data_IF_779714084650
#
_entry.id   IF_779714084650
#
_cell.length_a   1.000
_cell.length_b   1.000
_cell.length_c   1.000
_cell.angle_alpha   90.00
_cell.angle_beta   90.00
_cell.angle_gamma   90.00
#
_symmetry.space_group_name_H-M   'P 1'
#
loop_
_entity.id
_entity.type
_entity.pdbx_description
1 polymer ?
#
# COMPACT_ATOMS: atom_id res chain seq x y z
N UNK A 1 12.62 2.90 -5.65
CA UNK A 1 13.40 2.61 -6.50
C UNK A 1 13.94 1.35 -6.71
N UNK A 2 13.90 0.67 -7.98
CA UNK A 2 13.82 -0.34 -8.40
C UNK A 2 15.25 -0.72 -9.45
N UNK A 3 15.89 -1.65 -9.10
CA UNK A 3 17.20 -1.71 -9.57
C UNK A 3 16.99 -3.77 -10.11
N UNK A 4 17.58 -3.59 -11.16
CA UNK A 4 17.39 -4.68 -12.10
C UNK A 4 18.61 -5.56 -12.27
N UNK A 5 18.95 -6.44 -11.78
CA UNK A 5 19.95 -7.83 -11.37
C UNK A 5 21.51 -6.52 -10.98
N UNK A 6 22.37 -7.45 -10.78
CA UNK A 6 23.55 -6.51 -9.94
C UNK A 6 24.75 -6.12 -10.70
N UNK A 7 24.24 -5.92 -12.03
CA UNK A 7 25.21 -5.65 -13.29
C UNK A 7 24.28 -4.45 -13.81
N UNK A 8 23.74 -4.06 -13.14
CA UNK A 8 23.22 -2.63 -13.55
C UNK A 8 23.79 -1.59 -12.48
N UNK A 9 23.68 -0.47 -12.94
CA UNK A 9 23.87 0.71 -11.97
C UNK A 9 23.32 1.58 -11.84
N UNK A 10 22.56 1.50 -12.67
CA UNK A 10 21.18 2.47 -13.12
C UNK A 10 19.73 2.21 -12.01
N UNK A 11 19.53 2.52 -11.01
CA UNK A 11 18.45 2.48 -10.57
C UNK A 11 17.25 3.36 -11.36
N UNK A 12 15.73 2.60 -11.21
CA UNK A 12 14.71 3.77 -11.51
C UNK A 12 13.61 3.84 -10.67
N UNK A 13 13.42 5.18 -10.97
CA UNK A 13 12.54 5.98 -9.86
C UNK A 13 11.66 5.72 -10.46
N UNK A 14 10.42 4.51 -9.11
CA UNK A 14 9.65 3.87 -10.05
C UNK A 14 7.67 4.20 -9.41
N UNK A 15 8.17 5.43 -8.23
CA UNK A 15 7.61 6.01 -7.53
C UNK A 15 8.48 7.19 -6.70
N UNK A 16 7.31 8.20 -6.53
CA UNK A 16 7.98 9.19 -5.91
C UNK A 16 8.86 10.20 -6.67
N UNK A 17 9.88 11.00 -6.05
CA UNK A 17 11.16 11.68 -6.42
C UNK A 17 10.82 13.15 -6.85
N UNK A 18 9.62 13.70 -6.77
CA UNK A 18 8.94 14.58 -7.09
C UNK A 18 8.37 15.96 -5.74
N UNK A 19 9.57 15.43 -4.50
CA UNK A 19 9.39 16.42 -3.83
C UNK A 19 7.90 15.57 -2.84
N UNK A 20 7.81 15.67 -1.32
CA UNK A 20 6.82 15.40 -0.53
C UNK A 20 5.27 16.00 -0.75
N UNK A 21 4.50 15.05 -1.22
CA UNK A 21 2.65 15.61 -1.53
C UNK A 21 1.45 14.46 -1.78
N UNK A 22 1.23 14.91 -2.04
CA UNK A 22 -0.07 14.10 -1.78
C UNK A 22 -0.77 13.92 -3.93
N UNK A 23 0.11 14.57 -4.87
CA UNK A 23 -0.07 13.92 -6.24
C UNK A 23 0.35 12.39 -6.12
N UNK A 24 -0.36 11.64 -7.36
CA UNK A 24 -0.02 10.40 -7.46
C UNK A 24 1.49 10.26 -7.99
N UNK A 25 2.18 11.17 -8.23
CA UNK A 25 3.87 11.28 -8.66
C UNK A 25 4.74 11.73 -7.21
N UNK A 26 4.01 12.14 -6.27
CA UNK A 26 4.65 12.38 -5.12
C UNK A 26 4.45 11.40 -4.37
N UNK A 27 5.30 11.58 -3.20
CA UNK A 27 4.61 10.33 -1.49
C UNK A 27 4.81 11.20 -0.75
N UNK A 28 3.96 11.23 0.60
CA UNK A 28 4.10 11.85 1.65
C UNK A 28 4.52 10.45 2.77
N UNK A 29 5.59 10.03 3.80
CA UNK A 29 5.71 9.52 4.52
C UNK A 29 5.41 8.14 4.04
N UNK A 30 5.63 6.99 3.15
CA UNK A 30 5.48 5.87 2.61
C UNK A 30 6.33 5.24 3.74
N UNK A 31 5.40 4.18 4.54
CA UNK A 31 5.62 3.44 5.48
C UNK A 31 6.08 1.79 4.81
N UNK A 32 5.16 1.38 3.92
CA UNK A 32 5.09 -0.07 3.77
C UNK A 32 4.82 -0.31 1.76
N UNK A 33 5.52 -0.97 1.12
CA UNK A 33 5.25 -0.93 -0.15
C UNK A 33 5.17 -2.91 -0.58
N UNK A 34 4.10 -3.29 -1.28
CA UNK A 34 4.36 -4.73 -2.30
C UNK A 34 3.94 -4.64 -3.50
N UNK A 35 4.48 -5.74 -3.94
CA UNK A 35 4.05 -6.03 -5.96
C UNK A 35 3.32 -6.04 -5.85
N UNK A 36 1.77 -5.96 -6.97
CA UNK A 36 0.98 -7.06 -7.49
C UNK A 36 1.90 -7.36 -8.47
N UNK A 37 1.82 -8.67 -8.66
CA UNK A 37 2.78 -9.38 -10.19
C UNK A 37 1.47 -9.54 -11.31
N UNK A 38 0.28 -9.50 -10.85
CA UNK A 38 -0.74 -9.48 -11.92
C UNK A 38 -0.95 -8.07 -12.51
N UNK A 39 -1.00 -6.95 -11.83
CA UNK A 39 -1.35 -6.00 -12.24
C UNK A 39 0.44 -4.94 -12.93
N UNK A 40 1.44 -6.03 -12.58
CA UNK A 40 2.66 -4.97 -12.78
C UNK A 40 2.59 -4.13 -11.44
N UNK A 41 2.12 -4.14 -10.76
CA UNK A 41 1.90 -2.55 -9.85
C UNK A 41 2.74 -2.84 -8.24
N UNK A 42 2.91 -1.17 -8.08
CA UNK A 42 3.30 -1.21 -6.77
C UNK A 42 2.24 -0.67 -6.11
N UNK A 43 1.81 -1.02 -4.79
CA UNK A 43 1.03 -0.90 -4.01
C UNK A 43 1.47 -0.26 -2.79
N UNK A 44 1.46 0.88 -2.28
CA UNK A 44 2.42 1.81 -1.61
C UNK A 44 1.49 1.96 0.04
N UNK A 45 1.60 2.11 1.14
CA UNK A 45 1.53 2.66 2.17
C UNK A 45 2.04 3.61 2.50
N UNK A 46 1.05 4.64 2.02
CA UNK A 46 2.08 6.22 2.39
C UNK A 46 0.77 7.56 2.82
N UNK A 47 1.56 8.33 3.98
CA UNK A 47 0.83 9.12 4.00
C UNK A 47 -0.82 9.10 5.19
N UNK A 48 -1.39 9.60 4.37
CA UNK A 48 -3.23 9.25 4.88
C UNK A 48 -3.55 8.14 3.73
N UNK A 49 -3.35 7.42 3.02
CA UNK A 49 -3.65 6.58 1.80
C UNK A 49 -2.75 5.12 1.38
N UNK A 50 -3.54 4.64 0.75
CA UNK A 50 -3.05 3.32 -0.29
C UNK A 50 -3.07 3.59 -1.69
N UNK A 51 -1.94 3.78 -2.09
CA UNK A 51 -1.96 4.02 -3.93
C UNK A 51 -1.11 2.62 -4.53
N UNK A 52 -2.13 2.85 -5.26
CA UNK A 52 -1.46 1.62 -6.92
C UNK A 52 -0.32 2.61 -7.77
N UNK A 53 0.41 2.62 -7.88
CA UNK A 53 1.09 2.47 -9.30
C UNK A 53 1.67 1.99 -10.37
N UNK A 54 2.04 1.91 -11.27
CA UNK A 54 2.59 1.04 -12.46
C UNK A 54 4.00 1.29 -12.43
N UNK A 55 4.68 0.05 -12.73
CA UNK A 55 6.35 -0.42 -12.34
C UNK A 55 6.80 0.31 -13.77
N UNK A 56 5.72 0.45 -14.69
CA UNK A 56 6.28 0.43 -15.99
C UNK A 56 6.55 2.38 -15.87
N UNK A 57 8.16 2.33 -16.23
CA UNK A 57 8.35 3.46 -16.40
C UNK A 57 7.85 4.38 -17.55
N UNK A 58 7.99 6.01 -16.80
CA UNK A 58 7.05 6.95 -17.99
C UNK A 58 5.37 7.02 -18.11
N UNK A 59 5.02 6.07 -17.06
CA UNK A 59 3.51 6.22 -17.11
C UNK A 59 3.30 6.62 -15.87
N UNK A 60 2.64 8.11 -15.59
CA UNK A 60 1.64 8.58 -14.36
C UNK A 60 0.74 7.77 -14.20
N UNK A 61 0.78 6.58 -14.26
CA UNK A 61 -0.86 6.13 -14.18
C UNK A 61 -0.63 5.57 -12.80
N UNK A 62 -1.26 6.33 -11.86
CA UNK A 62 -1.73 5.53 -10.10
C UNK A 62 -3.18 6.09 -10.46
N UNK A 63 -3.19 5.38 -9.03
CA UNK A 63 -4.77 5.49 -8.38
C UNK A 63 -4.63 5.51 -6.78
N UNK A 64 -5.65 6.02 -6.11
CA UNK A 64 -5.98 5.78 -5.02
C UNK A 64 -6.97 4.77 -4.47
N UNK A 65 -5.96 3.49 -3.99
CA UNK A 65 -7.26 2.49 -3.33
C UNK A 65 -7.91 2.73 -2.35
N UNK A 66 -7.31 3.60 -1.54
CA UNK A 66 -8.01 3.73 0.00
C UNK A 66 -7.51 5.41 0.27
N UNK A 67 -7.80 5.69 0.69
CA UNK A 67 -7.88 7.50 1.49
C UNK A 67 -8.08 7.51 3.02
N UNK A 68 -8.22 8.74 3.47
CA UNK A 68 -8.22 9.09 5.19
C UNK A 68 -7.88 8.01 6.08
N UNK A 69 -6.86 7.10 5.84
CA UNK A 69 -6.24 6.18 7.07
C UNK A 69 -4.58 6.17 6.93
N UNK A 70 -4.82 6.16 8.70
CA UNK A 70 -3.59 6.13 9.33
C UNK A 70 -2.90 4.49 8.61
N UNK A 71 -2.31 4.35 7.83
CA UNK A 71 -2.01 2.79 6.89
C UNK A 71 -0.29 2.76 7.96
N UNK A 72 -0.01 1.92 8.14
CA UNK A 72 0.87 0.94 8.64
C UNK A 72 1.62 -0.29 8.48
N UNK A 73 1.08 -0.72 7.54
CA UNK A 73 1.73 -1.86 7.18
C UNK A 73 0.11 -2.58 5.94
N UNK A 74 1.32 -3.62 4.67
CA UNK A 74 0.27 -3.99 3.80
C UNK A 74 0.70 -5.15 3.74
N UNK A 75 -0.24 -6.15 3.02
CA UNK A 75 -0.31 -7.68 3.17
C UNK A 75 -1.26 -8.01 1.91
N UNK A 76 -0.91 -9.02 1.01
CA UNK A 76 -1.80 -9.43 0.09
C UNK A 76 -1.33 -11.24 -0.37
N UNK A 77 -2.26 -12.03 0.06
CA UNK A 77 -2.53 -13.81 -0.54
C UNK A 77 -2.54 -13.51 -1.49
N UNK A 78 -2.48 -14.92 -1.99
CA UNK A 78 -2.86 -15.42 -3.23
C UNK A 78 -3.97 -15.03 -4.50
N UNK A 79 -4.91 -14.88 -3.59
CA UNK A 79 -6.55 -15.18 -4.27
C UNK A 79 -6.73 -13.04 -4.28
N UNK A 80 -5.41 -12.44 -4.05
CA UNK A 80 -4.96 -11.07 -3.94
C UNK A 80 -6.45 -9.91 -3.01
N UNK A 81 -6.59 -10.79 -2.02
CA UNK A 81 -7.14 -9.50 -1.21
C UNK A 81 -5.96 -8.98 -0.81
N UNK A 82 -6.02 -7.49 -0.50
CA UNK A 82 -5.44 -6.45 -0.24
C UNK A 82 -6.03 -6.24 1.36
N UNK A 83 -4.93 -6.68 2.52
CA UNK A 83 -4.63 -6.13 3.66
C UNK A 83 -4.13 -5.02 4.15
N UNK A 84 -4.89 -4.46 4.84
CA UNK A 84 -3.93 -3.22 5.16
C UNK A 84 -4.36 -2.59 6.73
N UNK A 85 -2.75 -2.59 7.50
CA UNK A 85 -2.86 -2.36 8.96
C UNK A 85 -2.82 -1.21 9.10
N UNK A 86 -4.31 -0.81 9.73
CA UNK A 86 -4.38 0.85 10.47
C UNK A 86 -4.09 1.40 11.56
N UNK A 87 -3.45 2.10 11.99
CA UNK A 87 -2.84 2.26 13.21
C UNK A 87 -3.60 3.36 13.89
N UNK A 88 -4.64 3.29 14.83
CA UNK A 88 -5.49 4.03 15.40
C UNK A 88 -5.33 4.45 17.32
N UNK A 89 -4.12 5.41 17.34
CA UNK A 89 -3.21 5.37 18.58
C UNK A 89 -2.42 3.98 19.29
N UNK A 90 -2.89 3.52 19.96
CA UNK A 90 -2.27 2.29 20.38
C UNK A 90 -2.66 0.73 19.89
N UNK A 91 -3.73 0.89 18.86
CA UNK A 91 -4.32 -0.01 18.46
C UNK A 91 -4.56 0.06 16.83
N UNK A 92 -4.03 -1.45 16.71
CA UNK A 92 -4.08 -1.84 15.16
C UNK A 92 -5.17 -2.83 14.51
N UNK A 93 -5.75 -1.65 13.39
CA UNK A 93 -6.97 -3.01 12.90
C UNK A 93 -6.68 -3.18 11.61
N UNK A 94 -6.90 -4.55 10.81
CA UNK A 94 -6.51 -5.26 9.70
C UNK A 94 -7.69 -4.86 8.88
N UNK A 95 -7.90 -3.85 7.93
CA UNK A 95 -9.00 -4.33 7.16
C UNK A 95 -8.74 -4.94 5.88
N UNK A 96 -10.00 -5.42 5.26
CA UNK A 96 -9.39 -6.26 4.21
C UNK A 96 -10.14 -5.67 2.40
N UNK A 97 -10.00 -5.38 2.06
CA UNK A 97 -10.35 -4.89 0.92
C UNK A 97 -11.70 -5.24 0.17
N UNK A 98 -12.86 -4.95 -0.03
CA UNK A 98 -14.21 -5.42 0.33
C UNK A 98 -13.97 -6.31 -1.61
N UNK A 99 -14.76 -7.34 -1.69
CA UNK A 99 -15.31 -7.98 -3.10
C UNK A 99 -15.93 -6.82 -3.70
N UNK A 100 -16.01 -6.93 -5.15
CA UNK A 100 -16.38 -6.20 -5.87
C UNK A 100 -17.35 -5.18 -5.79
N UNK A 101 -18.09 -5.19 -4.69
CA UNK A 101 -19.75 -5.21 -4.42
C UNK A 101 -19.44 -4.95 -3.09
N UNK A 102 -18.82 -4.45 -1.98
CA UNK A 102 -19.36 -4.00 -0.54
C UNK A 102 -18.13 -3.06 0.22
N UNK A 103 -18.25 -2.75 1.27
CA UNK A 103 -17.69 -2.21 2.00
C UNK A 103 -16.40 -2.09 2.64
N UNK A 104 -15.53 -1.89 3.23
CA UNK A 104 -14.65 -2.31 3.70
C UNK A 104 -14.66 -2.83 4.89
N UNK A 105 -14.20 -4.46 5.01
CA UNK A 105 -14.14 -5.07 6.44
C UNK A 105 -13.31 -5.28 7.21
N UNK A 106 -13.71 -4.70 8.44
CA UNK A 106 -12.80 -4.64 9.58
C UNK A 106 -12.63 -6.34 9.83
N UNK A 107 -11.42 -7.72 9.79
CA UNK A 107 -11.26 -8.76 10.01
C UNK A 107 -10.46 -8.97 11.03
N UNK A 108 -9.79 -7.93 11.48
CA UNK A 108 -8.86 -8.09 13.14
C UNK A 108 -8.93 -7.03 13.70
N UNK A 109 -8.48 -6.77 15.05
CA UNK A 109 -7.90 -5.40 15.66
C UNK A 109 -6.95 -6.40 16.51
N UNK A 110 -6.01 -5.38 17.23
CA UNK A 110 -5.15 -5.50 18.00
C UNK A 110 -5.50 -4.77 19.17
N UNK A 111 -5.21 -5.02 20.46
CA UNK A 111 -5.32 -4.15 21.89
C UNK A 111 -3.61 -4.75 22.28
N UNK A 112 -2.85 -4.28 22.85
CA UNK A 112 -1.67 -4.38 23.70
C UNK A 112 -1.20 -6.08 22.96
N UNK A 113 -0.64 -6.13 22.23
CA UNK A 113 0.24 -7.06 21.07
C UNK A 113 -0.49 -8.29 20.98
N UNK A 114 -2.16 -8.46 21.29
CA UNK A 114 -3.03 -9.56 20.90
C UNK A 114 -3.29 -9.55 20.06
N UNK A 115 -3.38 -10.13 19.05
CA UNK A 115 -4.84 -10.12 17.66
C UNK A 115 -6.13 -10.61 17.86
N UNK A 116 -7.18 -10.08 17.56
CA UNK A 116 -8.11 -10.38 17.65
C UNK A 116 -9.26 -11.01 16.39
N UNK A 117 -9.21 -11.71 16.18
CA UNK A 117 -10.10 -11.74 14.93
C UNK A 117 -11.68 -11.38 15.33
N UNK A 118 -12.12 -10.25 14.64
CA UNK A 118 -13.84 -10.15 14.20
C UNK A 118 -14.49 -11.50 13.17
N UNK A 119 -15.52 -12.22 13.96
CA UNK A 119 -16.11 -13.26 13.35
C UNK A 119 -17.74 -12.11 12.96
#
# INVERSE_FOLDING_TARGET
MQWKNSNTTNGQVVAGGKGQGTGLHQLDHPTDVLIDKETDGLIICEGSRVVRLSRRSGTTKGEILIDNIKCCGLAMDEQRYLYVCVCVGAEKIITQQPQPQGGWMDIAYAKRRTLHFVS
#
